data_IF_660357403560
#
_entry.id   IF_660357403560
#
_cell.length_a   1.000
_cell.length_b   1.000
_cell.length_c   1.000
_cell.angle_alpha   90.00
_cell.angle_beta   90.00
_cell.angle_gamma   90.00
#
_symmetry.space_group_name_H-M   'P 1'
#
loop_
_entity.id
_entity.type
_entity.pdbx_description
1 polymer ?
#
# COMPACT_ATOMS: atom_id res chain seq x y z
N UNK A 1 29.53 37.99 38.29
CA UNK A 1 28.73 36.62 38.81
C UNK A 1 27.39 37.36 38.65
N UNK A 2 26.27 36.89 38.36
CA UNK A 2 25.80 35.44 37.72
C UNK A 2 25.46 35.48 36.14
N UNK A 3 25.99 34.70 34.92
CA UNK A 3 25.75 34.59 33.82
C UNK A 3 24.93 33.20 33.88
N UNK A 4 24.00 33.41 34.85
CA UNK A 4 23.06 31.69 34.55
C UNK A 4 21.18 31.99 34.90
N UNK A 5 20.30 30.87 33.93
CA UNK A 5 19.48 30.62 34.23
C UNK A 5 18.36 31.53 33.68
N UNK A 6 18.46 31.78 31.78
CA UNK A 6 17.42 32.58 31.22
C UNK A 6 17.06 31.52 29.60
N UNK A 7 17.55 30.67 29.64
CA UNK A 7 18.13 29.31 28.88
C UNK A 7 17.31 27.89 28.64
N UNK A 8 16.60 27.99 29.92
CA UNK A 8 15.98 26.37 30.24
C UNK A 8 14.80 26.41 29.68
N UNK A 9 13.65 27.16 29.56
CA UNK A 9 12.33 27.43 29.26
C UNK A 9 11.91 27.14 27.81
N UNK A 10 12.44 27.57 27.04
CA UNK A 10 12.22 27.17 25.30
C UNK A 10 12.22 26.19 25.01
N UNK A 11 13.04 24.98 25.41
CA UNK A 11 13.17 23.84 24.76
C UNK A 11 12.19 22.81 24.95
N UNK A 12 11.02 23.19 25.75
CA UNK A 12 10.30 22.13 26.66
C UNK A 12 8.76 22.34 25.24
N UNK A 13 8.32 22.98 24.48
CA UNK A 13 7.41 23.32 23.51
C UNK A 13 7.28 22.61 22.18
N UNK A 14 8.72 22.16 21.40
CA UNK A 14 8.59 21.58 19.95
C UNK A 14 8.94 20.24 20.28
N UNK A 15 8.48 19.29 21.32
CA UNK A 15 8.67 17.67 21.42
C UNK A 15 7.64 17.53 21.05
N UNK A 16 6.15 17.68 20.84
CA UNK A 16 5.14 17.27 20.38
C UNK A 16 4.53 17.14 19.02
N UNK A 17 5.24 18.13 18.33
CA UNK A 17 4.67 18.36 16.98
C UNK A 17 5.22 17.00 15.39
N UNK A 18 6.27 16.44 15.80
CA UNK A 18 7.04 15.74 14.98
C UNK A 18 6.66 13.86 14.80
N UNK A 19 5.68 13.56 15.63
CA UNK A 19 5.30 12.13 15.62
C UNK A 19 4.10 12.09 14.26
N UNK A 20 3.93 13.08 13.58
CA UNK A 20 2.70 13.05 12.52
C UNK A 20 3.90 12.92 11.30
N UNK A 21 5.00 11.87 11.12
CA UNK A 21 5.69 11.62 10.03
C UNK A 21 4.78 10.81 9.16
N UNK A 22 4.69 11.29 7.86
CA UNK A 22 4.18 10.43 7.16
C UNK A 22 4.18 9.43 6.75
N UNK A 23 4.08 8.63 7.06
CA UNK A 23 4.09 6.72 7.28
C UNK A 23 3.81 6.86 5.16
N UNK A 24 5.70 6.55 4.72
CA UNK A 24 5.52 6.18 3.69
C UNK A 24 4.58 5.38 3.11
N UNK A 25 3.65 5.40 1.89
CA UNK A 25 2.91 4.55 1.59
C UNK A 25 3.31 2.94 1.41
N UNK A 26 4.73 3.14 0.95
CA UNK A 26 5.48 1.90 0.76
C UNK A 26 5.53 1.19 1.94
N UNK A 27 5.77 1.78 3.32
CA UNK A 27 5.78 0.97 4.43
C UNK A 27 4.64 0.34 5.20
N UNK A 28 3.41 1.24 4.69
CA UNK A 28 2.07 0.30 4.89
C UNK A 28 1.77 -0.53 3.91
N UNK A 29 2.10 -1.04 2.59
CA UNK A 29 1.83 -1.95 2.02
C UNK A 29 3.26 -3.20 2.44
N UNK A 30 4.48 -2.72 3.11
CA UNK A 30 5.43 -3.66 3.29
C UNK A 30 4.58 -4.25 5.01
N UNK A 31 4.24 -3.53 5.52
CA UNK A 31 3.53 -4.06 7.08
C UNK A 31 2.41 -4.43 6.58
N UNK A 32 1.14 -4.51 5.98
CA UNK A 32 0.07 -5.72 5.17
C UNK A 32 0.47 -6.91 4.66
N UNK A 33 1.55 -6.55 4.14
CA UNK A 33 2.10 -7.55 3.20
C UNK A 33 2.67 -8.82 3.96
N UNK A 34 3.39 -8.37 5.16
CA UNK A 34 3.86 -9.06 6.52
C UNK A 34 2.62 -9.60 7.50
N UNK A 35 1.64 -8.77 7.14
CA UNK A 35 0.69 -9.42 8.68
C UNK A 35 0.19 -10.49 7.50
N UNK A 36 -0.09 -10.22 6.36
CA UNK A 36 -0.68 -11.45 5.73
C UNK A 36 -0.21 -12.97 5.52
N UNK A 37 1.12 -12.35 5.23
CA UNK A 37 2.46 -13.42 5.22
C UNK A 37 2.85 -14.45 6.38
N UNK A 38 2.47 -13.86 7.75
CA UNK A 38 2.56 -14.32 9.28
C UNK A 38 1.19 -14.98 9.14
N UNK A 39 0.23 -14.69 8.81
CA UNK A 39 -1.23 -15.28 9.07
C UNK A 39 -1.09 -17.09 8.10
N UNK A 40 -0.90 -18.15 8.63
CA UNK A 40 -0.93 -19.51 8.09
C UNK A 40 -2.31 -19.60 6.75
N UNK A 41 -3.52 -18.48 7.38
CA UNK A 41 -4.34 -19.27 6.37
C UNK A 41 -4.63 -18.33 4.98
N UNK A 42 -3.30 -17.00 4.89
CA UNK A 42 -2.92 -16.21 3.78
C UNK A 42 -1.76 -16.08 3.31
N UNK A 43 -0.84 -17.19 4.08
CA UNK A 43 0.37 -17.27 4.04
C UNK A 43 0.88 -17.82 2.38
N UNK A 44 1.70 -17.54 1.34
CA UNK A 44 2.12 -17.60 0.21
C UNK A 44 3.44 -18.57 0.49
N UNK A 45 3.86 -19.63 -0.17
CA UNK A 45 4.93 -20.17 -0.64
C UNK A 45 5.87 -19.10 -1.66
N UNK A 46 7.18 -18.99 -1.78
CA UNK A 46 7.80 -18.18 -1.72
C UNK A 46 7.47 -18.03 -3.87
N UNK A 47 7.28 -19.54 -4.41
CA UNK A 47 7.21 -19.42 -5.59
C UNK A 47 6.16 -18.82 -6.42
N UNK A 48 5.08 -19.25 -5.84
CA UNK A 48 3.67 -18.22 -5.48
C UNK A 48 4.30 -16.55 -5.35
N UNK A 49 4.57 -16.35 -4.53
CA UNK A 49 5.06 -14.80 -4.39
C UNK A 49 5.94 -13.93 -5.54
N UNK A 50 6.66 -15.19 -6.02
CA UNK A 50 7.35 -14.63 -6.99
C UNK A 50 6.83 -14.42 -8.31
N UNK A 51 5.59 -15.58 -8.47
CA UNK A 51 4.73 -15.19 -9.18
C UNK A 51 3.97 -14.05 -9.62
N UNK A 52 3.43 -13.99 -8.60
CA UNK A 52 3.05 -12.38 -8.38
C UNK A 52 3.87 -11.28 -8.54
N UNK A 53 4.60 -11.61 -8.35
CA UNK A 53 6.02 -10.19 -8.49
C UNK A 53 6.33 -10.24 -9.92
N UNK A 54 5.61 -11.22 -10.97
CA UNK A 54 5.83 -11.29 -12.25
C UNK A 54 4.67 -10.79 -12.66
N UNK A 55 3.68 -10.76 -12.28
CA UNK A 55 1.91 -10.83 -12.75
C UNK A 55 1.68 -11.80 -13.24
N UNK A 56 2.58 -12.83 -13.03
CA UNK A 56 1.53 -14.49 -13.45
C UNK A 56 0.74 -14.53 -12.25
N UNK A 57 -0.38 -14.36 -12.02
CA UNK A 57 -1.34 -14.61 -10.88
C UNK A 57 -3.20 -14.76 -11.22
N UNK A 58 -3.43 -15.81 -10.65
CA UNK A 58 -5.09 -16.13 -10.60
C UNK A 58 -5.57 -15.68 -8.93
N UNK A 59 -6.80 -16.35 -9.31
CA UNK A 59 -7.57 -15.69 -8.03
C UNK A 59 -7.59 -16.67 -7.12
N UNK A 60 -7.71 -18.09 -7.59
CA UNK A 60 -6.76 -19.47 -6.65
C UNK A 60 -5.98 -19.48 -5.78
N UNK A 61 -4.45 -18.94 -6.48
CA UNK A 61 -2.99 -19.02 -5.87
C UNK A 61 -3.38 -17.71 -5.31
N UNK A 62 -3.50 -16.58 -5.52
CA UNK A 62 -3.41 -15.16 -5.14
C UNK A 62 -4.35 -14.61 -4.31
N UNK A 63 -5.81 -15.04 -4.19
CA UNK A 63 -7.12 -14.21 -3.87
C UNK A 63 -6.91 -13.45 -2.62
N UNK A 64 -7.18 -14.51 -2.05
CA UNK A 64 -6.98 -14.73 -0.30
C UNK A 64 -5.74 -13.65 0.08
N UNK A 65 -4.50 -13.63 -0.25
CA UNK A 65 -3.74 -12.76 0.27
C UNK A 65 -3.70 -11.99 0.11
N UNK A 66 -3.63 -11.54 -1.70
CA UNK A 66 -4.67 -10.09 -2.22
C UNK A 66 -5.48 -9.57 -1.19
N UNK A 67 -6.56 -9.73 -0.93
CA UNK A 67 -8.00 -9.48 0.07
C UNK A 67 -7.12 -9.00 1.17
N UNK A 68 -6.28 -10.06 1.86
CA UNK A 68 -5.80 -9.43 3.15
C UNK A 68 -4.98 -8.45 3.05
N UNK A 69 -4.10 -8.56 1.91
CA UNK A 69 -3.11 -7.02 2.17
C UNK A 69 -4.09 -5.35 1.56
N UNK A 70 -5.09 -5.98 0.87
CA UNK A 70 -6.05 -4.97 0.68
C UNK A 70 -7.16 -4.14 1.62
N UNK A 71 -7.53 -5.39 2.54
CA UNK A 71 -8.08 -5.06 3.80
C UNK A 71 -7.27 -4.62 4.83
N UNK A 72 -6.02 -4.33 4.98
CA UNK A 72 -5.23 -4.01 6.18
C UNK A 72 -4.92 -2.98 5.32
N UNK A 73 -5.09 -2.30 4.71
CA UNK A 73 -4.53 -0.93 3.83
C UNK A 73 -6.02 -0.32 3.75
N UNK A 74 -7.10 -0.93 3.89
CA UNK A 74 -8.40 0.18 3.80
C UNK A 74 -8.75 0.37 2.67
N UNK A 75 -8.07 -0.44 1.26
CA UNK A 75 -8.20 -0.22 0.45
C UNK A 75 -9.97 -0.76 0.23
N UNK A 76 -10.12 -2.05 0.43
CA UNK A 76 -11.18 -3.00 0.35
C UNK A 76 -12.13 -2.97 1.75
N UNK A 77 -13.16 -2.88 1.87
CA UNK A 77 -13.82 -3.20 3.21
C UNK A 77 -14.61 -4.73 3.19
N UNK A 78 -15.25 -5.21 4.05
CA UNK A 78 -15.67 -6.20 4.50
C UNK A 78 -16.83 -6.86 2.97
N UNK A 79 -17.47 -5.66 2.47
CA UNK A 79 -18.55 -5.87 1.23
C UNK A 79 -17.80 -5.80 -0.10
N UNK A 80 -16.35 -5.85 0.13
CA UNK A 80 -15.44 -5.35 -1.32
C UNK A 80 -16.14 -4.09 -2.06
N UNK A 81 -15.94 -2.62 -1.01
CA UNK A 81 -16.38 -1.52 -1.60
C UNK A 81 -14.97 -0.95 -1.68
N UNK A 82 -14.66 -0.32 -2.94
CA UNK A 82 -13.10 0.32 -3.03
C UNK A 82 -13.10 1.36 -2.47
N UNK A 83 -12.24 1.56 -1.59
CA UNK A 83 -11.85 3.12 -0.66
C UNK A 83 -11.10 3.57 -1.77
N UNK A 84 -11.60 4.33 -2.74
CA UNK A 84 -10.29 5.24 -3.95
C UNK A 84 -9.35 6.20 -3.57
N UNK A 85 -10.07 6.79 -2.15
CA UNK A 85 -8.64 7.71 -1.76
C UNK A 85 -7.61 6.71 -0.51
N UNK A 86 -7.56 5.73 -0.35
CA UNK A 86 -6.49 4.86 0.62
C UNK A 86 -6.10 4.39 -0.85
N UNK A 87 -6.80 3.88 -2.21
CA UNK A 87 -6.24 3.59 -2.99
C UNK A 87 -5.28 4.53 -3.77
N UNK A 88 -5.63 5.05 -4.11
CA UNK A 88 -5.02 6.87 -4.93
C UNK A 88 -3.28 6.76 -3.50
N UNK A 89 -3.77 6.92 -2.29
CA UNK A 89 -2.64 6.95 -1.53
C UNK A 89 -1.62 6.06 -1.42
N UNK A 90 -1.83 4.93 -2.05
CA UNK A 90 -0.78 3.42 -2.17
C UNK A 90 -0.46 3.52 -3.38
N UNK A 91 -0.83 4.70 -4.67
CA UNK A 91 0.10 4.54 -5.42
C UNK A 91 1.00 5.96 -5.70
N UNK A 92 0.87 6.96 -4.87
CA UNK A 92 1.33 8.01 -5.19
C UNK A 92 2.43 7.95 -4.93
N UNK A 93 3.48 7.19 -4.16
CA UNK A 93 4.58 6.51 -4.10
C UNK A 93 5.59 6.85 -4.95
N UNK A 94 4.97 6.66 -6.49
CA UNK A 94 5.34 6.04 -7.59
C UNK A 94 4.89 6.65 -8.62
N UNK A 95 3.42 6.95 -9.09
CA UNK A 95 2.98 7.64 -9.74
C UNK A 95 3.02 9.24 -9.57
N UNK A 96 4.03 10.03 -9.71
CA UNK A 96 3.91 11.17 -9.54
C UNK A 96 3.37 12.40 -10.42
N UNK A 97 3.41 12.03 -11.55
CA UNK A 97 1.73 12.71 -12.38
C UNK A 97 0.31 12.73 -11.88
N UNK A 98 -0.06 13.73 -11.36
CA UNK A 98 -1.60 13.54 -10.45
C UNK A 98 -2.67 13.42 -11.50
N UNK A 99 -2.42 13.53 -12.80
CA UNK A 99 -3.46 13.33 -14.08
C UNK A 99 -3.35 11.88 -14.31
N UNK A 100 -2.05 11.13 -14.59
CA UNK A 100 -1.87 9.76 -14.27
C UNK A 100 -2.65 9.15 -13.16
N UNK A 101 -2.15 9.21 -12.44
CA UNK A 101 -2.29 8.93 -10.96
C UNK A 101 -3.92 8.70 -10.88
N UNK A 102 -4.59 9.95 -10.82
CA UNK A 102 -6.03 9.33 -11.09
C UNK A 102 -7.16 9.02 -11.96
N UNK A 103 -5.89 8.84 -13.10
CA UNK A 103 -6.29 8.62 -13.96
C UNK A 103 -6.50 6.36 -13.68
N UNK A 104 -5.15 5.82 -13.34
CA UNK A 104 -5.00 4.76 -12.41
C UNK A 104 -5.58 4.52 -11.74
N UNK A 105 -6.44 4.95 -10.46
CA UNK A 105 -7.09 5.06 -9.55
C UNK A 105 -8.53 4.76 -10.14
N UNK A 106 -9.07 5.82 -11.42
CA UNK A 106 -10.46 5.52 -11.83
C UNK A 106 -10.44 3.92 -12.60
N UNK A 107 -9.38 4.04 -13.57
CA UNK A 107 -9.13 2.65 -14.22
C UNK A 107 -9.25 0.96 -13.35
N UNK A 108 -8.38 1.34 -12.12
CA UNK A 108 -8.23 0.34 -11.17
C UNK A 108 -8.97 -0.52 -10.57
N UNK A 109 -10.11 0.64 -9.94
CA UNK A 109 -11.08 0.86 -8.77
C UNK A 109 -12.45 0.09 -9.59
N UNK A 110 -11.82 -1.13 -10.23
CA UNK A 110 -13.20 -2.18 -10.71
C UNK A 110 -14.00 -3.33 -9.58
N UNK A 111 -14.79 -3.18 -9.18
CA UNK A 111 -15.26 -4.38 -8.54
C UNK A 111 -15.77 -5.51 -8.88
N UNK A 112 -15.71 -6.78 -8.71
CA UNK A 112 -15.80 -7.65 -9.03
C UNK A 112 -16.47 -8.72 -8.46
N UNK A 113 -17.03 -10.26 -8.65
CA UNK A 113 -18.00 -10.84 -8.41
C UNK A 113 -17.79 -11.54 -7.36
N UNK A 114 -16.72 -11.78 -6.59
CA UNK A 114 -15.93 -11.57 -5.39
C UNK A 114 -14.97 -10.89 -4.65
N UNK A 115 -14.90 -10.53 -3.21
CA UNK A 115 -13.22 -9.90 -2.61
C UNK A 115 -12.36 -10.35 -3.49
N UNK A 116 -12.08 -11.82 -3.11
CA UNK A 116 -10.78 -11.95 -4.03
C UNK A 116 -10.34 -11.11 -5.44
N UNK A 117 -11.38 -11.94 -6.18
CA UNK A 117 -11.58 -11.34 -7.74
C UNK A 117 -11.30 -9.78 -7.74
N UNK A 118 -12.02 -8.96 -6.91
CA UNK A 118 -11.59 -7.39 -6.86
C UNK A 118 -10.03 -7.47 -6.43
N UNK A 119 -9.78 -7.91 -5.67
CA UNK A 119 -8.46 -7.94 -4.84
C UNK A 119 -7.20 -8.42 -5.87
N UNK A 120 -7.53 -9.20 -6.76
CA UNK A 120 -6.61 -9.65 -7.58
C UNK A 120 -6.68 -8.45 -8.63
N UNK A 121 -7.96 -7.97 -9.63
CA UNK A 121 -8.16 -7.15 -10.42
C UNK A 121 -7.23 -5.79 -10.26
N UNK A 122 -7.80 -5.47 -8.93
CA UNK A 122 -6.80 -4.31 -8.29
C UNK A 122 -5.30 -4.40 -8.33
N UNK A 123 -4.96 -5.36 -7.84
CA UNK A 123 -3.42 -5.63 -7.88
C UNK A 123 -3.05 -6.26 -9.26
N UNK A 124 -3.43 -6.19 -10.32
CA UNK A 124 -3.06 -6.51 -11.95
C UNK A 124 -3.41 -5.37 -12.26
N UNK A 125 -4.43 -4.33 -11.79
CA UNK A 125 -4.30 -3.26 -12.89
C UNK A 125 -3.39 -2.50 -12.22
N UNK A 126 -2.97 -1.89 -10.79
CA UNK A 126 -2.33 -0.84 -10.54
C UNK A 126 -0.64 -1.35 -10.89
N UNK A 127 -0.36 -2.54 -11.10
CA UNK A 127 0.85 -3.02 -10.96
C UNK A 127 1.15 -2.87 -12.61
N UNK A 128 0.18 -2.75 -13.06
CA UNK A 128 0.44 -2.16 -15.02
C UNK A 128 0.56 -0.78 -14.95
N UNK A 129 -0.39 0.10 -13.99
CA UNK A 129 -0.06 1.30 -14.23
C UNK A 129 1.30 1.61 -13.69
N UNK A 130 1.66 0.81 -12.45
CA UNK A 130 2.88 1.62 -12.33
C UNK A 130 4.15 1.42 -13.06
N UNK A 131 3.92 0.55 -13.77
CA UNK A 131 5.27 -0.16 -14.81
C UNK A 131 5.86 0.60 -15.18
N UNK A 132 5.01 1.51 -15.85
CA UNK A 132 6.18 2.78 -16.48
C UNK A 132 6.97 3.65 -15.41
N UNK A 133 7.04 3.41 -14.01
CA UNK A 133 7.56 4.46 -13.31
C UNK A 133 8.38 3.71 -12.45
N UNK A 134 8.31 2.20 -12.02
CA UNK A 134 9.58 1.44 -11.50
C UNK A 134 10.47 0.99 -12.78
N UNK A 135 11.49 1.33 -11.76
CA UNK A 135 12.71 1.19 -12.47
C UNK A 135 12.77 -0.25 -12.77
N UNK A 136 12.95 -0.44 -14.45
CA UNK A 136 13.56 -1.58 -15.22
C UNK A 136 14.59 -2.15 -14.49
N UNK A 137 14.41 -3.02 -13.66
CA UNK A 137 15.28 -4.16 -12.95
C UNK A 137 14.50 -5.27 -13.89
N UNK A 138 15.89 -5.91 -14.70
CA UNK A 138 15.73 -6.62 -15.68
C UNK A 138 16.36 -7.40 -14.39
N UNK A 139 15.29 -8.74 -14.54
CA UNK A 139 15.34 -9.73 -13.34
C UNK A 139 15.34 -10.61 -14.49
#
# INVERSE_FOLDING_TARGET
MKITIFCVCFAAIVSATFADTRRSPNLKYQEARKKCQDDPVTSLDRETLKNAFRGDVDVASFGGHALCIYKNLQILDEKSNINKAELRSSLDYIITDAHKLDQAVEDCAVKKDTPEETAVEIFKCTKRAMAPYLPHYDM
#
